data_IF_672654813900
#
_entry.id   IF_672654813900
#
_cell.length_a   1.000
_cell.length_b   1.000
_cell.length_c   1.000
_cell.angle_alpha   90.00
_cell.angle_beta   90.00
_cell.angle_gamma   90.00
#
_symmetry.space_group_name_H-M   'P 1'
#
loop_
_entity.id
_entity.type
_entity.pdbx_description
1 polymer ?
#
# COMPACT_ATOMS: atom_id res chain seq x y z
N UNK A 1 2.40 75.07 -41.86
CA UNK A 1 3.91 74.55 -41.03
C UNK A 1 3.84 73.81 -39.91
N UNK A 2 3.10 72.19 -40.12
CA UNK A 2 3.24 71.33 -38.90
C UNK A 2 4.60 71.19 -38.38
N UNK A 3 4.21 71.44 -36.83
CA UNK A 3 5.80 71.34 -36.56
C UNK A 3 5.90 69.86 -36.36
N UNK A 4 6.70 69.05 -36.67
CA UNK A 4 7.29 67.52 -35.94
C UNK A 4 7.51 67.82 -35.07
N UNK A 5 6.57 67.01 -33.90
CA UNK A 5 6.86 66.43 -32.68
C UNK A 5 8.06 65.43 -32.42
N UNK A 6 9.33 65.71 -31.75
CA UNK A 6 10.17 64.75 -31.69
C UNK A 6 9.78 63.99 -30.66
N UNK A 7 9.78 62.73 -31.40
CA UNK A 7 9.34 60.89 -30.56
C UNK A 7 10.94 61.06 -29.66
N UNK A 8 10.67 60.99 -28.71
CA UNK A 8 12.19 60.72 -28.11
C UNK A 8 12.02 59.07 -27.74
N UNK A 9 12.62 58.55 -28.04
CA UNK A 9 13.24 56.87 -28.47
C UNK A 9 13.41 56.69 -26.87
N UNK A 10 13.07 55.22 -25.99
CA UNK A 10 13.32 55.22 -24.88
C UNK A 10 14.94 54.31 -24.91
N UNK A 11 15.58 54.51 -24.43
CA UNK A 11 17.08 53.96 -24.37
C UNK A 11 16.86 52.64 -23.89
N UNK A 12 18.27 52.08 -24.31
CA UNK A 12 18.39 50.44 -24.02
C UNK A 12 19.01 49.90 -23.00
N UNK A 13 19.43 51.12 -21.68
CA UNK A 13 19.36 51.41 -20.61
C UNK A 13 18.44 51.32 -19.88
N UNK A 14 17.47 52.55 -19.91
CA UNK A 14 16.08 51.98 -19.47
C UNK A 14 15.46 51.09 -19.12
N UNK A 15 15.47 50.31 -20.91
CA UNK A 15 14.39 49.33 -20.84
C UNK A 15 15.39 48.17 -20.18
N UNK A 16 16.60 47.97 -20.16
CA UNK A 16 17.23 47.02 -19.24
C UNK A 16 17.18 47.31 -17.55
N UNK A 17 16.90 48.13 -17.20
CA UNK A 17 16.93 48.10 -15.60
C UNK A 17 14.94 48.03 -15.46
N UNK A 18 14.48 48.41 -16.52
CA UNK A 18 12.77 47.49 -15.98
C UNK A 18 13.16 46.01 -16.29
N UNK A 19 13.34 45.35 -17.05
CA UNK A 19 13.16 44.24 -17.15
C UNK A 19 14.37 43.54 -15.73
N UNK A 20 14.87 43.84 -15.48
CA UNK A 20 15.72 43.91 -13.97
C UNK A 20 15.34 43.72 -12.95
N UNK A 21 14.40 44.90 -12.58
CA UNK A 21 13.67 44.91 -11.63
C UNK A 21 12.15 43.98 -11.76
N UNK A 22 11.58 44.45 -12.63
CA UNK A 22 10.40 42.90 -12.87
C UNK A 22 11.30 41.43 -12.63
N UNK A 23 12.06 41.14 -13.20
CA UNK A 23 12.86 39.92 -12.55
C UNK A 23 12.94 39.84 -11.03
N UNK A 24 13.37 40.90 -10.55
CA UNK A 24 13.45 40.96 -9.31
C UNK A 24 12.33 40.50 -8.49
N UNK A 25 11.16 41.57 -8.97
CA UNK A 25 10.09 41.36 -8.26
C UNK A 25 9.51 40.41 -8.46
N UNK A 26 9.57 39.68 -9.68
CA UNK A 26 9.05 37.92 -10.18
C UNK A 26 9.40 36.59 -9.28
N UNK A 27 10.69 36.93 -8.82
CA UNK A 27 11.71 36.10 -7.95
C UNK A 27 10.79 36.33 -6.47
N UNK A 28 11.03 37.12 -5.77
CA UNK A 28 9.94 37.73 -4.91
C UNK A 28 8.74 37.25 -4.42
N UNK A 29 7.75 37.49 -4.95
CA UNK A 29 6.37 37.20 -5.46
C UNK A 29 6.64 35.52 -5.48
N UNK A 30 6.91 34.93 -6.50
CA UNK A 30 6.85 33.34 -6.50
C UNK A 30 7.79 32.81 -5.29
N UNK A 31 8.89 33.15 -4.65
CA UNK A 31 8.56 32.56 -3.07
C UNK A 31 7.57 32.93 -1.87
N UNK A 32 7.02 33.98 -2.59
CA UNK A 32 6.46 34.41 -1.40
C UNK A 32 4.68 33.86 -1.75
N UNK A 33 4.40 33.56 -3.03
CA UNK A 33 3.00 33.17 -3.44
C UNK A 33 3.22 31.32 -3.07
N UNK A 34 4.38 30.79 -2.87
CA UNK A 34 4.37 29.27 -2.78
C UNK A 34 4.75 28.98 -1.09
N UNK A 35 5.09 29.98 -0.34
CA UNK A 35 4.67 29.79 0.92
C UNK A 35 3.01 30.13 1.43
N UNK A 36 2.40 30.81 1.02
CA UNK A 36 0.98 31.63 1.53
C UNK A 36 0.00 30.17 0.53
N UNK A 37 0.66 29.75 -0.15
CA UNK A 37 -0.21 28.87 -0.98
C UNK A 37 0.09 27.33 0.00
N UNK A 38 1.17 26.64 0.25
CA UNK A 38 1.37 25.49 1.34
C UNK A 38 0.81 25.76 2.65
N UNK A 39 0.77 26.98 3.35
CA UNK A 39 0.14 27.57 4.46
C UNK A 39 -1.74 27.57 3.92
N UNK A 40 -2.47 27.94 2.76
CA UNK A 40 -3.56 27.60 2.78
C UNK A 40 -3.52 25.96 2.54
N UNK A 41 -3.00 25.75 2.10
CA UNK A 41 -3.33 24.15 2.04
C UNK A 41 -3.10 23.37 3.46
N UNK A 42 -2.03 23.54 4.23
CA UNK A 42 -2.22 22.96 5.66
C UNK A 42 -3.28 23.82 6.35
N UNK A 43 -3.26 24.71 6.46
CA UNK A 43 -4.83 25.14 7.13
C UNK A 43 -5.91 24.21 6.33
N UNK A 44 -6.51 24.29 5.60
CA UNK A 44 -7.54 23.42 4.46
C UNK A 44 -7.58 22.27 5.49
N UNK A 45 -6.43 21.28 5.26
CA UNK A 45 -6.45 20.04 5.63
C UNK A 45 -6.71 19.84 7.23
N UNK A 46 -6.21 20.63 7.83
CA UNK A 46 -6.18 20.89 9.46
C UNK A 46 -7.28 21.03 9.82
N UNK A 47 -7.78 21.99 9.54
CA UNK A 47 -9.39 22.32 9.69
C UNK A 47 -10.70 21.58 9.34
N UNK A 48 -10.27 20.87 7.82
CA UNK A 48 -11.15 20.08 7.86
C UNK A 48 -11.15 18.45 7.93
N UNK A 49 -9.64 18.11 9.02
CA UNK A 49 -9.44 16.95 10.16
C UNK A 49 -10.13 17.17 11.21
N UNK A 50 -10.09 18.59 11.67
CA UNK A 50 -10.86 19.17 12.95
C UNK A 50 -12.26 19.24 12.98
N UNK A 51 -12.69 19.71 11.87
CA UNK A 51 -14.56 19.41 11.91
C UNK A 51 -14.93 18.56 11.40
N UNK A 52 -14.46 17.27 11.55
CA UNK A 52 -14.80 16.21 10.65
C UNK A 52 -14.86 15.57 12.24
N UNK A 53 -13.40 15.24 12.76
CA UNK A 53 -13.65 14.53 14.16
C UNK A 53 -14.44 15.39 15.29
N UNK A 54 -15.00 16.72 15.04
CA UNK A 54 -15.81 17.42 16.24
C UNK A 54 -17.01 16.63 15.78
N UNK A 55 -17.71 16.72 14.31
CA UNK A 55 -18.54 15.85 14.13
C UNK A 55 -18.65 14.23 14.33
N UNK A 56 -17.58 14.04 14.34
CA UNK A 56 -17.47 12.68 14.95
C UNK A 56 -17.96 12.01 16.60
N UNK A 57 -17.21 13.18 17.10
CA UNK A 57 -17.43 13.34 18.67
C UNK A 57 -18.66 13.55 19.10
N UNK A 58 -19.19 14.43 18.46
CA UNK A 58 -20.54 14.94 18.97
C UNK A 58 -21.38 14.36 18.26
N UNK A 59 -21.65 13.06 17.43
CA UNK A 59 -22.33 11.55 17.15
C UNK A 59 -22.04 10.90 18.67
N UNK A 60 -21.22 10.44 19.16
CA UNK A 60 -20.71 10.02 20.21
C UNK A 60 -21.76 10.26 20.77
N UNK A 61 -21.45 11.65 21.62
CA UNK A 61 -22.40 12.35 22.54
C UNK A 61 -23.89 11.73 22.58
N UNK A 62 -24.14 11.61 21.46
CA UNK A 62 -25.77 11.23 21.30
C UNK A 62 -25.83 10.22 20.94
N UNK A 63 -25.13 9.23 20.90
CA UNK A 63 -25.16 7.96 20.40
C UNK A 63 -24.29 7.26 21.89
N UNK A 64 -24.80 7.31 22.85
CA UNK A 64 -24.09 6.66 23.80
C UNK A 64 -22.78 5.68 24.11
N UNK A 65 -21.84 7.25 23.89
CA UNK A 65 -20.59 6.86 23.57
C UNK A 65 -20.09 6.22 22.50
N UNK A 66 -20.79 5.66 21.32
CA UNK A 66 -20.48 4.74 20.12
C UNK A 66 -20.17 5.80 18.98
N UNK A 67 -18.78 6.26 18.41
CA UNK A 67 -18.95 6.77 17.16
C UNK A 67 -19.36 6.50 15.96
N UNK A 68 -19.63 6.91 14.90
CA UNK A 68 -20.43 6.24 14.01
C UNK A 68 -19.71 5.32 13.01
N UNK A 69 -20.36 4.74 12.21
CA UNK A 69 -19.92 3.26 11.75
C UNK A 69 -19.60 3.39 10.55
N UNK A 70 -19.95 4.78 9.86
CA UNK A 70 -19.47 5.38 8.91
C UNK A 70 -19.30 6.90 9.34
N UNK A 71 -18.31 7.51 8.73
CA UNK A 71 -18.05 9.05 8.05
C UNK A 71 -19.15 9.71 8.09
N UNK A 72 -20.00 9.20 7.25
CA UNK A 72 -21.32 9.67 6.56
C UNK A 72 -22.52 9.99 7.38
N UNK A 73 -22.71 9.15 8.29
CA UNK A 73 -23.27 9.01 9.23
C UNK A 73 -23.13 10.18 10.36
N UNK A 74 -22.62 10.78 10.51
CA UNK A 74 -21.91 12.32 11.08
C UNK A 74 -21.77 13.34 10.28
N UNK A 75 -22.69 12.81 9.23
CA UNK A 75 -22.98 14.23 7.83
C UNK A 75 -21.40 14.65 7.68
N UNK A 76 -20.25 13.97 7.56
CA UNK A 76 -18.87 14.12 6.50
C UNK A 76 -18.65 13.33 5.69
N UNK A 77 -18.48 13.92 4.95
CA UNK A 77 -18.69 12.98 2.94
C UNK A 77 -17.49 14.28 2.47
N UNK A 78 -17.09 13.48 1.32
CA UNK A 78 -15.77 14.18 0.32
C UNK A 78 -16.77 15.29 -0.28
N UNK A 79 -15.83 16.24 -0.69
CA UNK A 79 -16.21 17.65 -0.91
C UNK A 79 -15.14 18.44 -1.36
N UNK A 80 -15.35 19.48 -2.39
CA UNK A 80 -14.92 20.51 -2.38
C UNK A 80 -13.18 20.42 -2.69
N UNK A 81 -12.81 19.41 -3.35
CA UNK A 81 -11.37 19.19 -3.66
C UNK A 81 -10.96 18.56 -2.08
N UNK A 82 -11.46 17.97 -1.13
CA UNK A 82 -11.00 17.54 0.34
C UNK A 82 -11.96 16.11 0.05
N UNK A 83 -10.86 15.15 -0.07
CA UNK A 83 -11.15 13.56 0.63
C UNK A 83 -10.83 13.26 2.23
N UNK A 84 -11.62 12.34 3.04
CA UNK A 84 -11.71 11.76 4.21
C UNK A 84 -11.74 10.44 4.01
N UNK A 85 -11.14 9.94 5.06
CA UNK A 85 -11.32 8.14 5.28
C UNK A 85 -11.08 8.02 6.23
N UNK A 86 -11.59 7.26 7.07
CA UNK A 86 -12.36 6.81 8.75
C UNK A 86 -11.99 5.46 9.06
N UNK A 87 -11.91 5.33 10.38
CA UNK A 87 -11.55 4.23 10.59
C UNK A 87 -12.20 4.32 12.43
N UNK A 88 -13.12 3.20 13.09
CA UNK A 88 -13.59 3.18 13.86
C UNK A 88 -13.21 1.85 14.79
N UNK A 89 -13.15 1.61 15.81
CA UNK A 89 -13.76 0.16 16.38
C UNK A 89 -14.67 0.95 17.94
N UNK A 90 -15.75 0.17 18.34
CA UNK A 90 -16.57 0.54 18.65
C UNK A 90 -16.57 -0.76 19.76
N UNK A 91 -15.72 -1.79 19.70
CA UNK A 91 -15.53 -2.91 20.57
C UNK A 91 -14.44 -2.77 21.79
N UNK A 92 -13.22 -1.76 21.13
CA UNK A 92 -12.10 -1.60 21.94
C UNK A 92 -12.92 -0.80 23.19
N UNK A 93 -11.86 -0.65 24.30
CA UNK A 93 -12.61 -0.36 25.64
C UNK A 93 -10.55 0.66 26.28
N UNK A 94 -10.87 1.84 25.89
CA UNK A 94 -11.43 2.77 25.49
C UNK A 94 -11.66 2.60 24.32
N UNK A 95 -13.23 3.05 23.69
CA UNK A 95 -13.20 3.15 22.23
C UNK A 95 -12.99 3.64 21.33
N UNK A 96 -12.60 3.64 20.19
CA UNK A 96 -11.63 4.20 19.26
C UNK A 96 -12.47 4.69 18.07
N UNK A 97 -11.74 5.85 17.77
CA UNK A 97 -11.73 6.21 16.06
C UNK A 97 -10.55 6.75 15.62
N UNK A 98 -10.29 6.84 14.23
CA UNK A 98 -9.61 7.99 13.56
C UNK A 98 -9.94 8.42 12.67
N UNK A 99 -9.76 9.82 11.83
CA UNK A 99 -10.17 10.52 11.01
C UNK A 99 -8.87 11.12 10.20
N UNK A 100 -8.59 11.05 8.92
CA UNK A 100 -7.99 11.40 8.20
C UNK A 100 -8.47 12.44 6.93
N UNK A 101 -8.16 13.51 7.21
CA UNK A 101 -8.82 14.62 5.90
C UNK A 101 -7.85 15.17 4.95
N UNK A 102 -7.76 15.06 3.79
CA UNK A 102 -6.82 15.07 2.30
C UNK A 102 -7.54 16.39 1.66
N UNK A 103 -6.33 17.47 1.96
CA UNK A 103 -6.98 18.25 0.91
C UNK A 103 -5.92 18.63 0.21
N UNK A 104 -5.86 19.22 -1.04
CA UNK A 104 -4.48 20.22 -1.84
C UNK A 104 -3.87 18.63 -1.69
N UNK A 105 -3.95 17.19 -1.71
CA UNK A 105 -2.29 16.43 -1.56
C UNK A 105 -1.88 16.62 -0.16
N UNK A 106 -2.48 17.24 0.80
CA UNK A 106 -1.52 17.86 1.94
C UNK A 106 -2.80 16.55 2.81
N UNK A 107 -2.29 15.78 3.73
CA UNK A 107 -3.52 15.08 5.01
C UNK A 107 -2.96 15.77 6.42
N UNK A 108 -3.81 15.47 6.98
CA UNK A 108 -4.14 15.63 8.69
C UNK A 108 -4.67 14.93 9.33
N UNK A 109 -4.64 14.31 10.45
CA UNK A 109 -5.87 13.64 11.12
C UNK A 109 -5.67 13.73 12.22
N UNK A 110 -6.96 13.29 12.94
CA UNK A 110 -7.05 13.49 14.18
C UNK A 110 -7.82 12.11 14.73
N UNK A 111 -7.44 11.84 16.08
CA UNK A 111 -7.84 10.38 16.70
C UNK A 111 -8.53 10.28 17.84
N UNK A 112 -8.98 9.43 18.44
CA UNK A 112 -9.32 9.09 19.75
C UNK A 112 -8.38 9.19 21.27
N UNK A 113 -6.57 9.17 20.45
CA UNK A 113 -5.97 8.99 21.36
C UNK A 113 -4.86 10.42 20.72
N UNK A 114 -5.55 11.41 19.98
CA UNK A 114 -5.02 12.57 19.22
C UNK A 114 -6.10 13.48 19.21
N UNK A 115 -6.09 14.21 19.83
CA UNK A 115 -7.53 15.38 19.55
C UNK A 115 -6.92 16.61 18.61
N UNK A 116 -5.50 16.60 18.41
CA UNK A 116 -4.81 17.82 17.91
C UNK A 116 -4.95 17.23 16.36
N UNK A 117 -5.09 18.09 15.53
CA UNK A 117 -5.11 18.06 13.80
C UNK A 117 -3.59 18.01 13.38
N UNK A 118 -3.10 16.67 13.43
CA UNK A 118 -1.79 16.31 13.24
C UNK A 118 -1.11 15.89 11.59
N UNK A 119 -0.36 16.48 11.29
CA UNK A 119 0.58 16.34 10.04
C UNK A 119 0.64 14.66 9.83
N UNK A 120 0.06 14.26 8.45
CA UNK A 120 0.45 12.71 8.15
C UNK A 120 -1.36 12.44 8.20
N UNK A 121 -1.46 10.79 8.33
CA UNK A 121 -2.53 10.45 8.26
C UNK A 121 -2.51 8.77 9.36
N UNK A 122 -3.60 8.63 9.32
CA UNK A 122 -3.94 6.98 10.58
C UNK A 122 -3.50 6.27 9.79
N UNK A 123 -2.75 4.95 10.99
CA UNK A 123 -2.36 3.82 10.28
C UNK A 123 -3.70 3.36 9.25
N UNK A 124 -3.47 3.08 8.53
CA UNK A 124 -3.88 2.15 7.04
C UNK A 124 -4.27 3.37 6.30
N UNK A 125 -4.22 4.29 6.52
CA UNK A 125 -5.08 5.34 5.27
C UNK A 125 -3.60 5.74 4.68
N UNK A 126 -4.30 6.47 3.47
CA UNK A 126 -3.37 7.28 2.49
C UNK A 126 -2.66 8.58 2.56
N UNK A 127 -2.14 8.93 2.45
CA UNK A 127 -1.42 10.45 3.19
C UNK A 127 -0.84 11.27 1.53
N UNK A 128 -1.25 12.98 2.14
CA UNK A 128 -0.49 13.48 1.04
C UNK A 128 -1.18 13.15 -0.59
N UNK A 129 -2.43 12.62 -0.95
CA UNK A 129 -3.01 12.32 -2.03
C UNK A 129 -2.26 11.17 -2.52
N UNK A 130 -1.45 10.36 -1.55
CA UNK A 130 -1.34 8.82 -2.28
C UNK A 130 -2.09 8.09 -1.91
N UNK A 131 -2.85 7.52 -2.15
CA UNK A 131 -3.57 6.10 -1.85
C UNK A 131 -3.20 5.12 -0.64
N UNK A 132 -3.92 4.53 0.32
CA UNK A 132 -3.06 3.29 0.83
C UNK A 132 -3.33 1.92 0.40
N UNK A 133 -1.74 1.26 0.25
CA UNK A 133 -1.85 0.11 -0.56
C UNK A 133 -2.18 -0.99 0.30
N UNK A 134 -2.77 -1.61 -0.26
CA UNK A 134 -3.74 -2.99 0.48
C UNK A 134 -2.88 -4.27 0.09
N UNK A 135 -2.59 -4.96 1.31
CA UNK A 135 -2.09 -6.60 1.40
C UNK A 135 -3.18 -7.05 1.02
N UNK A 136 -3.07 -7.97 -0.18
CA UNK A 136 -4.10 -9.05 -0.33
C UNK A 136 -4.01 -10.32 0.18
N UNK A 137 -2.66 -10.79 0.79
CA UNK A 137 -2.30 -11.90 1.31
C UNK A 137 -3.12 -11.59 2.78
N UNK A 138 -3.81 -12.52 3.34
CA UNK A 138 -4.58 -12.72 4.20
C UNK A 138 -3.99 -13.39 5.54
N UNK A 139 -3.04 -13.78 5.76
CA UNK A 139 -2.07 -14.78 6.55
C UNK A 139 -0.91 -14.60 6.45
N UNK A 140 0.02 -13.08 6.47
CA UNK A 140 1.18 -12.99 5.65
C UNK A 140 2.41 -13.35 6.54
N UNK A 141 2.51 -13.30 8.01
CA UNK A 141 3.45 -14.05 8.50
C UNK A 141 3.10 -15.11 9.43
N UNK A 142 1.96 -15.93 9.28
CA UNK A 142 1.90 -16.67 9.99
C UNK A 142 1.90 -16.81 11.59
N UNK A 143 1.49 -15.73 12.12
CA UNK A 143 1.81 -15.47 13.66
C UNK A 143 0.58 -16.47 14.67
N UNK A 144 -0.58 -17.09 13.80
CA UNK A 144 -1.63 -17.62 14.53
C UNK A 144 -2.09 -19.15 13.85
N UNK A 145 -1.94 -19.44 12.60
CA UNK A 145 -1.79 -20.69 11.75
C UNK A 145 -1.34 -20.82 10.73
N UNK A 146 -1.39 -21.86 10.03
CA UNK A 146 -0.42 -21.75 8.00
C UNK A 146 -1.36 -21.89 6.93
N UNK A 147 -2.86 -21.60 7.39
CA UNK A 147 -4.08 -21.52 6.71
C UNK A 147 -3.54 -20.84 5.40
N UNK A 148 -4.36 -20.68 4.52
CA UNK A 148 -4.90 -20.10 3.22
C UNK A 148 -3.23 -19.91 2.07
N UNK A 149 -2.42 -20.88 2.80
CA UNK A 149 -1.44 -20.81 1.73
C UNK A 149 -1.85 -22.81 1.40
N UNK A 150 -0.89 -22.98 0.20
CA UNK A 150 -1.16 -24.14 -0.46
C UNK A 150 0.29 -24.76 -1.30
N UNK A 151 0.16 -25.91 -1.87
CA UNK A 151 1.76 -26.22 -2.50
C UNK A 151 1.62 -25.52 -3.58
N UNK A 152 2.35 -25.16 -4.36
CA UNK A 152 2.13 -24.29 -5.85
C UNK A 152 1.96 -25.56 -6.48
N UNK A 153 1.11 -25.44 -7.63
CA UNK A 153 0.84 -26.73 -8.57
C UNK A 153 1.76 -27.13 -9.01
N UNK A 154 2.75 -26.28 -9.34
CA UNK A 154 4.05 -27.01 -10.41
C UNK A 154 4.75 -27.73 -9.28
N UNK A 155 4.58 -28.05 -8.18
CA UNK A 155 5.28 -28.80 -7.04
C UNK A 155 5.48 -29.98 -7.31
N UNK A 156 6.35 -31.22 -7.89
CA UNK A 156 6.88 -32.14 -8.22
C UNK A 156 7.04 -32.97 -6.84
N UNK A 157 8.23 -32.43 -5.78
CA UNK A 157 8.06 -32.86 -4.58
C UNK A 157 7.16 -32.74 -3.70
N UNK A 158 6.80 -33.90 -2.73
CA UNK A 158 6.13 -34.26 -1.81
C UNK A 158 6.59 -33.70 -0.57
N UNK A 159 5.46 -32.73 -0.32
CA UNK A 159 5.67 -31.77 0.88
C UNK A 159 4.43 -31.85 1.68
N UNK A 160 4.36 -31.41 3.07
CA UNK A 160 3.28 -31.19 4.10
C UNK A 160 4.10 -29.33 4.29
N UNK A 161 2.74 -28.78 5.07
CA UNK A 161 2.93 -27.15 5.55
C UNK A 161 2.77 -27.43 6.73
N UNK A 162 3.52 -26.97 7.95
CA UNK A 162 3.53 -26.40 9.05
C UNK A 162 3.46 -25.08 9.87
N UNK A 163 2.61 -24.71 10.51
CA UNK A 163 3.39 -23.75 10.98
C UNK A 163 4.50 -24.05 11.77
N UNK A 164 5.25 -23.05 11.81
CA UNK A 164 6.67 -23.53 12.90
C UNK A 164 7.25 -22.04 13.30
N UNK A 165 7.89 -22.37 14.34
CA UNK A 165 8.03 -21.27 15.42
C UNK A 165 9.51 -21.45 15.66
N UNK A 166 10.08 -22.29 15.37
CA UNK A 166 11.51 -22.66 15.34
C UNK A 166 12.48 -21.78 14.35
N UNK A 167 12.26 -21.34 13.29
CA UNK A 167 12.54 -20.28 12.69
C UNK A 167 11.30 -19.20 12.23
N UNK A 168 11.42 -18.06 11.86
CA UNK A 168 11.20 -17.14 11.49
C UNK A 168 11.57 -16.06 11.00
N UNK A 169 11.60 -15.10 9.84
CA UNK A 169 12.05 -14.00 9.76
C UNK A 169 11.66 -12.73 10.35
N UNK A 170 10.04 -12.53 10.65
CA UNK A 170 9.79 -11.24 11.83
C UNK A 170 8.62 -12.11 12.32
N UNK A 171 8.19 -11.77 13.37
CA UNK A 171 7.34 -11.95 14.43
C UNK A 171 7.40 -13.46 15.29
N UNK A 172 7.26 -14.18 14.95
CA UNK A 172 7.29 -15.07 15.97
C UNK A 172 7.21 -16.50 15.72
N UNK A 173 6.63 -16.77 14.29
CA UNK A 173 6.28 -18.18 13.86
C UNK A 173 6.91 -17.78 11.65
N UNK A 174 6.79 -19.20 11.32
CA UNK A 174 6.06 -18.63 9.51
C UNK A 174 5.85 -20.23 9.52
N UNK A 175 5.91 -20.40 7.70
CA UNK A 175 5.30 -21.45 7.40
C UNK A 175 6.74 -22.26 7.31
N UNK A 176 6.51 -23.76 7.60
CA UNK A 176 7.52 -24.48 7.51
C UNK A 176 7.05 -25.53 6.39
N UNK A 177 7.98 -25.91 5.37
CA UNK A 177 7.65 -27.28 4.41
C UNK A 177 8.58 -28.13 5.01
N UNK A 178 7.80 -29.28 4.79
CA UNK A 178 8.65 -30.56 5.52
C UNK A 178 8.63 -31.37 3.95
N UNK A 179 9.72 -31.76 3.61
CA UNK A 179 9.99 -32.16 2.64
C UNK A 179 9.99 -33.62 2.76
N UNK A 180 9.47 -34.48 1.57
CA UNK A 180 9.46 -36.17 2.18
C UNK A 180 9.74 -36.48 0.66
N UNK A 181 9.37 -36.25 -0.36
CA UNK A 181 9.89 -36.57 -1.46
C UNK A 181 11.48 -35.57 -2.03
N UNK A 182 11.64 -36.37 -3.54
CA UNK A 182 12.87 -35.51 -4.34
C UNK A 182 11.90 -34.92 -5.77
N UNK A 183 12.24 -33.44 -5.89
CA UNK A 183 11.40 -33.15 -6.81
C UNK A 183 11.67 -31.23 -6.66
N UNK A 184 10.74 -30.86 -7.61
CA UNK A 184 10.57 -29.46 -7.44
C UNK A 184 9.10 -28.81 -6.49
N UNK A 185 9.77 -27.88 -5.64
CA UNK A 185 8.91 -27.35 -4.26
C UNK A 185 8.70 -25.55 -4.93
N UNK A 186 7.85 -25.48 -4.25
CA UNK A 186 7.33 -24.11 -4.07
C UNK A 186 5.95 -23.81 -3.13
N UNK A 187 5.80 -22.61 -2.70
CA UNK A 187 4.56 -22.21 -1.57
C UNK A 187 3.25 -21.19 -2.66
N UNK A 188 2.11 -21.46 -2.57
CA UNK A 188 0.98 -20.08 -3.27
C UNK A 188 0.48 -19.45 -2.10
N UNK A 189 0.20 -18.54 -1.78
CA UNK A 189 -0.72 -17.85 -1.32
C UNK A 189 -2.28 -17.43 -1.75
N UNK A 190 -3.13 -17.73 -1.51
CA UNK A 190 -4.58 -18.17 -2.24
C UNK A 190 -5.18 -16.64 -1.48
N UNK A 191 -5.19 -15.57 -2.89
CA UNK A 191 -6.24 -14.33 -2.87
C UNK A 191 -7.21 -14.66 -2.32
N UNK A 192 -7.91 -14.00 -1.68
CA UNK A 192 -9.42 -14.28 -1.68
C UNK A 192 -10.46 -14.10 -3.08
N UNK A 193 -11.21 -14.99 -3.15
CA UNK A 193 -11.42 -14.62 -4.94
C UNK A 193 -12.79 -13.71 -5.14
N UNK A 194 -12.58 -13.01 -6.50
CA UNK A 194 -12.88 -11.53 -6.79
C UNK A 194 -12.38 -10.07 -6.22
N UNK A 195 -11.68 -10.53 -5.11
CA UNK A 195 -11.32 -9.08 -4.47
C UNK A 195 -10.53 -8.66 -5.13
N UNK A 196 -9.36 -8.96 -5.66
CA UNK A 196 -7.81 -8.66 -6.66
C UNK A 196 -8.39 -8.28 -7.85
N UNK A 197 -9.04 -7.47 -8.49
CA UNK A 197 -9.19 -7.34 -9.77
C UNK A 197 -8.15 -6.41 -10.54
N UNK A 198 -7.17 -7.17 -11.88
CA UNK A 198 -6.05 -6.65 -12.55
C UNK A 198 -6.74 -6.55 -13.87
N UNK A 199 -7.03 -5.15 -14.03
CA UNK A 199 -7.03 -4.66 -15.46
C UNK A 199 -6.18 -4.80 -16.71
N UNK A 200 -6.74 -5.23 -17.68
CA UNK A 200 -5.45 -4.78 -18.87
C UNK A 200 -4.57 -3.52 -18.74
N UNK A 201 -3.32 -3.65 -19.10
CA UNK A 201 -2.20 -2.67 -18.64
C UNK A 201 -1.75 -2.61 -17.36
N UNK A 202 -2.79 -2.70 -16.39
CA UNK A 202 -2.49 -2.81 -14.49
C UNK A 202 -1.37 -3.81 -14.50
N UNK A 203 -0.65 -4.09 -13.37
CA UNK A 203 0.27 -4.90 -12.68
C UNK A 203 0.20 -5.15 -10.93
N UNK A 204 0.37 -5.95 -11.01
CA UNK A 204 0.53 -6.95 -9.58
C UNK A 204 1.99 -6.71 -9.40
N UNK A 205 2.71 -7.50 -7.80
CA UNK A 205 3.77 -7.38 -7.38
C UNK A 205 3.45 -8.18 -5.88
N UNK A 206 3.94 -9.10 -6.13
CA UNK A 206 4.10 -9.71 -4.72
C UNK A 206 5.58 -10.09 -4.35
N UNK A 207 5.64 -10.48 -2.70
CA UNK A 207 7.08 -11.00 -2.31
C UNK A 207 6.77 -11.87 -1.31
N UNK A 208 8.19 -12.65 -0.71
CA UNK A 208 7.30 -13.32 0.22
C UNK A 208 9.45 -13.70 1.00
N UNK A 209 9.10 -13.77 2.24
CA UNK A 209 10.83 -13.87 2.69
C UNK A 209 10.94 -15.68 2.39
N UNK A 210 11.99 -16.44 1.91
CA UNK A 210 12.26 -17.66 2.05
C UNK A 210 13.65 -18.14 2.68
N UNK A 211 13.80 -19.02 3.69
CA UNK A 211 14.67 -19.82 4.26
C UNK A 211 14.83 -21.44 3.55
N UNK A 212 16.06 -21.34 3.14
CA UNK A 212 16.08 -23.32 2.38
C UNK A 212 17.30 -23.22 2.65
N UNK A 213 17.82 -24.80 3.40
CA UNK A 213 18.82 -25.64 3.44
C UNK A 213 19.39 -25.67 1.81
N UNK A 214 18.70 -25.52 1.34
CA UNK A 214 19.29 -26.25 -0.27
C UNK A 214 19.38 -24.77 -1.25
N UNK A 215 20.79 -24.62 -1.64
CA UNK A 215 20.77 -23.56 -2.60
C UNK A 215 19.94 -24.17 -4.05
N UNK A 216 19.10 -22.72 -4.80
CA UNK A 216 18.74 -23.01 -5.99
C UNK A 216 18.28 -21.56 -6.67
N UNK A 217 16.92 -21.67 -7.21
CA UNK A 217 16.28 -20.61 -7.88
C UNK A 217 14.78 -20.72 -7.52
N UNK A 218 14.42 -19.93 -7.71
CA UNK A 218 12.80 -19.60 -7.57
C UNK A 218 12.20 -19.03 -8.68
N UNK A 219 10.93 -19.46 -9.46
CA UNK A 219 10.52 -18.63 -10.62
C UNK A 219 8.99 -18.19 -9.78
N UNK A 220 9.31 -16.62 -9.45
CA UNK A 220 7.66 -15.99 -8.96
C UNK A 220 6.44 -16.48 -10.27
N UNK A 221 5.27 -16.56 -9.30
CA UNK A 221 4.07 -16.53 -10.51
C UNK A 221 2.88 -15.83 -9.58
N UNK A 222 1.93 -15.07 -10.64
CA UNK A 222 0.91 -14.53 -10.19
C UNK A 222 -0.16 -15.32 -11.42
N UNK A 223 -1.21 -15.64 -10.85
CA UNK A 223 -2.48 -16.18 -11.75
C UNK A 223 -3.78 -15.96 -10.99
N UNK A 224 -5.32 -16.25 -12.11
CA UNK A 224 -6.21 -15.75 -11.66
C UNK A 224 -7.07 -16.34 -12.82
N UNK A 225 -8.26 -16.26 -12.56
CA UNK A 225 -9.28 -16.47 -13.53
C UNK A 225 -10.02 -15.15 -14.25
N UNK A 226 -10.32 -15.44 -15.46
CA UNK A 226 -10.66 -14.54 -16.39
C UNK A 226 -11.86 -13.61 -15.79
N UNK A 227 -12.40 -12.81 -16.03
CA UNK A 227 -13.32 -12.18 -15.87
C UNK A 227 -14.11 -13.21 -17.16
N UNK A 228 -13.35 -12.82 -18.22
CA UNK A 228 -15.02 -13.62 -18.88
C UNK A 228 -14.76 -15.40 -18.91
N UNK A 229 -14.04 -15.65 -18.85
CA UNK A 229 -13.85 -17.70 -19.00
C UNK A 229 -12.35 -18.20 -19.38
N UNK A 230 -11.71 -18.94 -18.18
CA UNK A 230 -10.10 -19.33 -18.35
C UNK A 230 -9.74 -19.15 -17.29
N UNK A 231 -8.17 -18.93 -17.14
CA UNK A 231 -7.35 -19.02 -16.22
C UNK A 231 -6.15 -18.46 -17.28
N UNK A 232 -5.14 -17.40 -16.52
CA UNK A 232 -3.98 -16.59 -17.11
C UNK A 232 -3.23 -16.66 -15.80
N UNK A 233 -1.98 -16.09 -16.16
CA UNK A 233 -0.90 -15.49 -15.50
C UNK A 233 -0.96 -14.01 -15.79
N UNK A 234 -0.14 -13.33 -15.10
CA UNK A 234 1.17 -12.24 -14.96
C UNK A 234 2.48 -12.20 -15.62
N UNK A 235 2.65 -11.74 -16.55
CA UNK A 235 3.79 -12.08 -17.03
C UNK A 235 4.79 -10.91 -16.41
N UNK A 236 6.34 -11.07 -16.62
CA UNK A 236 7.42 -10.61 -16.63
C UNK A 236 8.18 -10.41 -14.87
N UNK A 237 8.13 -11.47 -14.61
CA UNK A 237 8.59 -11.33 -12.73
C UNK A 237 10.03 -12.64 -13.48
N UNK A 238 11.33 -12.27 -13.07
CA UNK A 238 12.93 -12.39 -13.14
C UNK A 238 12.54 -14.07 -11.96
N UNK A 239 13.79 -14.84 -12.60
CA UNK A 239 13.65 -16.52 -11.86
C UNK A 239 14.65 -15.60 -10.40
N UNK A 240 14.54 -15.87 -9.10
CA UNK A 240 15.10 -15.10 -8.05
C UNK A 240 16.33 -16.12 -7.63
N UNK A 241 17.53 -16.23 -7.53
CA UNK A 241 18.81 -16.93 -6.75
C UNK A 241 18.11 -17.11 -4.89
N UNK A 242 18.16 -18.17 -4.72
CA UNK A 242 18.03 -18.21 -3.34
C UNK A 242 19.47 -19.47 -2.61
N UNK A 243 20.13 -18.65 -2.34
CA UNK A 243 21.62 -19.12 -1.61
C UNK A 243 20.49 -19.92 0.13
N UNK A 244 21.51 -20.88 0.32
CA UNK A 244 21.47 -21.91 0.98
C UNK A 244 21.19 -21.27 2.27
N UNK A 245 20.81 -21.52 3.57
CA UNK A 245 20.68 -20.99 5.06
C UNK A 245 20.60 -19.60 5.24
N UNK A 246 20.18 -18.98 4.23
CA UNK A 246 20.05 -17.23 4.30
C UNK A 246 18.16 -17.19 4.43
N UNK A 247 17.82 -15.89 5.08
CA UNK A 247 16.86 -15.42 4.62
C UNK A 247 17.34 -14.52 3.13
N UNK A 248 16.33 -15.12 2.26
CA UNK A 248 16.20 -14.67 1.06
C UNK A 248 14.83 -13.58 0.44
N UNK A 249 14.66 -12.82 0.21
CA UNK A 249 12.97 -12.16 -0.54
C UNK A 249 13.16 -12.62 -2.04
N UNK A 250 12.04 -13.43 -2.41
CA UNK A 250 11.54 -13.74 -3.43
C UNK A 250 10.82 -12.39 -4.15
N UNK A 251 11.03 -12.12 -4.75
CA UNK A 251 10.25 -10.68 -5.94
C UNK A 251 9.39 -10.91 -7.14
N UNK A 252 8.40 -10.89 -6.98
CA UNK A 252 7.63 -11.16 -8.42
C UNK A 252 6.67 -9.76 -8.62
N UNK A 253 6.79 -9.25 -9.88
CA UNK A 253 6.18 -8.36 -10.39
C UNK A 253 5.12 -8.88 -12.09
N UNK A 254 4.32 -8.65 -12.29
CA UNK A 254 3.96 -8.56 -13.74
C UNK A 254 2.77 -7.73 -14.13
N UNK A 255 2.55 -7.69 -15.29
CA UNK A 255 1.49 -6.90 -15.79
C UNK A 255 0.74 -7.38 -16.79
N UNK A 256 -0.50 -7.59 -16.84
CA UNK A 256 -1.51 -7.96 -17.60
C UNK A 256 -1.33 -7.03 -19.02
N UNK A 257 -1.30 -8.12 -20.18
CA UNK A 257 -0.88 -7.49 -21.46
C UNK A 257 -2.49 -6.82 -21.77
N UNK A 258 -2.55 -6.02 -22.70
CA UNK A 258 -3.08 -5.29 -23.15
C UNK A 258 -3.96 -6.30 -24.22
N UNK A 259 -5.31 -6.21 -24.79
CA UNK A 259 -5.73 -7.52 -25.30
C UNK A 259 -5.98 -8.78 -24.69
N UNK A 260 -6.02 -9.15 -23.64
CA UNK A 260 -5.71 -10.14 -22.71
C UNK A 260 -7.12 -10.75 -22.08
N UNK A 261 -7.69 -9.44 -21.91
CA UNK A 261 -8.74 -9.48 -20.72
C UNK A 261 -8.72 -9.37 -19.41
N UNK A 262 -9.19 -8.61 -18.92
CA UNK A 262 -9.42 -8.31 -17.03
C UNK A 262 -9.41 -9.95 -16.36
N UNK A 263 -8.67 -9.79 -15.40
CA UNK A 263 -8.49 -11.26 -14.44
C UNK A 263 -8.76 -10.75 -13.07
N UNK A 264 -9.18 -11.25 -12.40
CA UNK A 264 -9.17 -11.74 -10.67
C UNK A 264 -7.98 -12.75 -10.21
N UNK A 265 -6.99 -11.84 -9.62
CA UNK A 265 -5.91 -12.83 -9.05
C UNK A 265 -6.28 -13.47 -8.15
N UNK A 266 -5.95 -14.97 -8.14
CA UNK A 266 -6.44 -16.10 -7.17
C UNK A 266 -4.93 -16.85 -6.09
N UNK A 267 -4.36 -16.67 -7.00
CA UNK A 267 -2.97 -17.23 -6.34
C UNK A 267 -1.33 -16.34 -6.44
N UNK A 268 -0.72 -16.19 -5.94
CA UNK A 268 0.69 -15.84 -6.16
C UNK A 268 1.64 -16.62 -5.20
N UNK A 269 2.47 -16.71 -5.95
CA UNK A 269 3.75 -17.90 -5.22
C UNK A 269 5.26 -17.37 -6.18
N UNK A 270 6.10 -18.87 -5.59
CA UNK A 270 7.14 -18.81 -6.17
C UNK A 270 7.28 -20.68 -6.03
N UNK A 271 7.68 -21.23 -7.20
CA UNK A 271 7.93 -22.53 -7.80
C UNK A 271 9.37 -22.53 -7.88
N UNK A 272 9.77 -23.75 -8.13
CA UNK A 272 11.34 -24.41 -9.07
C UNK A 272 12.41 -24.56 -8.26
N UNK A 273 12.14 -24.81 -6.53
CA UNK A 273 13.32 -24.91 -6.11
C UNK A 273 13.52 -26.58 -6.18
N UNK A 274 14.23 -27.10 -6.44
CA UNK A 274 15.02 -28.08 -6.32
C UNK A 274 15.54 -29.06 -5.13
N UNK A 275 14.78 -29.79 -4.43
CA UNK A 275 14.71 -30.30 -2.96
C UNK A 275 14.79 -31.75 -3.14
N UNK A 276 15.37 -32.49 -2.35
CA UNK A 276 15.99 -33.67 -1.68
C UNK A 276 14.92 -34.30 -0.22
N UNK A 277 14.32 -34.80 -0.05
CA UNK A 277 13.57 -35.58 1.54
C UNK A 277 13.90 -34.77 2.83
N UNK A 278 15.89 -34.27 2.55
CA UNK A 278 16.32 -33.89 4.06
C UNK A 278 16.55 -32.15 3.97
N UNK A 279 15.83 -31.76 2.56
CA UNK A 279 15.76 -30.26 3.06
C UNK A 279 15.01 -29.76 3.79
N UNK A 280 15.05 -28.56 3.99
CA UNK A 280 13.85 -27.72 4.33
C UNK A 280 13.65 -26.34 4.51
N UNK A 281 12.56 -26.00 4.56
CA UNK A 281 12.21 -24.50 3.57
C UNK A 281 11.33 -23.45 4.35
N UNK A 282 11.65 -22.55 4.61
CA UNK A 282 10.28 -21.62 5.75
C UNK A 282 10.17 -20.31 4.56
N UNK A 283 9.02 -19.90 4.68
CA UNK A 283 8.49 -18.92 4.21
C UNK A 283 7.82 -17.82 5.26
N UNK A 284 7.91 -16.27 4.61
CA UNK A 284 7.11 -15.66 6.25
C UNK A 284 7.16 -14.69 5.36
N UNK A 285 6.16 -13.50 5.71
CA UNK A 285 6.01 -11.79 5.03
C UNK A 285 5.41 -12.14 4.01
N UNK A 286 4.42 -13.18 3.49
CA UNK A 286 3.98 -12.50 1.64
C UNK A 286 3.27 -11.77 1.70
N UNK A 287 3.55 -11.16 0.63
CA UNK A 287 2.61 -9.63 0.30
C UNK A 287 2.53 -9.77 -1.37
N UNK A 288 1.15 -9.39 -1.33
CA UNK A 288 0.49 -9.07 -2.62
C UNK A 288 -0.71 -7.52 -2.96
N UNK A 289 0.14 -6.96 -3.90
CA UNK A 289 0.15 -5.89 -3.73
C UNK A 289 -0.52 -4.98 -5.28
N UNK A 290 -1.15 -4.27 -5.70
CA UNK A 290 -1.89 -3.80 -6.64
C UNK A 290 -0.38 -2.50 -7.20
N UNK A 291 -0.10 -2.60 -8.47
CA UNK A 291 0.73 -1.65 -9.01
C UNK A 291 2.35 -2.57 -9.22
N UNK A 292 3.66 -2.09 -9.55
CA UNK A 292 4.71 -2.71 -9.48
C UNK A 292 5.36 -2.21 -8.72
N UNK A 293 5.01 -1.41 -7.75
CA UNK A 293 5.88 -1.14 -6.95
C UNK A 293 6.02 -2.24 -5.48
N UNK A 294 7.20 -2.50 -5.20
CA UNK A 294 7.49 -3.34 -3.92
C UNK A 294 7.70 -3.14 -2.74
N UNK A 295 6.90 -3.82 -2.09
CA UNK A 295 6.50 -2.68 -0.40
C UNK A 295 7.52 -3.98 0.17
N UNK A 296 8.06 -3.14 1.56
CA UNK A 296 9.22 -3.29 2.44
C UNK A 296 7.93 -4.37 3.55
N UNK A 297 7.18 -4.18 3.55
CA UNK A 297 6.46 -5.03 4.78
C UNK A 297 5.02 -5.42 4.60
N UNK A 298 4.86 -6.59 4.83
CA UNK A 298 3.50 -7.47 4.64
C UNK A 298 2.64 -7.55 4.94
N UNK A 299 2.38 -7.21 6.90
CA UNK A 299 1.57 -7.43 7.26
C UNK A 299 1.41 -6.10 8.49
N UNK A 300 -0.06 -6.99 9.12
CA UNK A 300 -0.76 -5.46 10.04
C UNK A 300 -0.45 -5.35 11.61
N UNK A 301 1.46 -5.22 11.35
CA UNK A 301 1.85 -5.79 12.43
C UNK A 301 3.00 -3.98 12.21
N UNK A 302 3.53 -4.03 11.22
CA UNK A 302 4.59 -3.11 10.90
C UNK A 302 3.68 -1.65 10.96
N UNK A 303 4.77 -0.85 11.36
CA UNK A 303 4.20 0.67 11.61
C UNK A 303 2.99 1.41 10.88
N UNK A 304 2.16 1.51 10.87
CA UNK A 304 1.03 2.55 10.42
C UNK A 304 0.69 1.84 9.56
N UNK A 305 0.50 -0.26 9.52
CA UNK A 305 -0.50 -0.75 8.74
C UNK A 305 -1.31 -1.57 9.68
N UNK A 306 -2.55 -1.62 9.14
CA UNK A 306 -3.39 -2.28 10.49
C UNK A 306 -4.29 -3.16 9.34
N UNK A 307 -4.97 -4.51 9.73
CA UNK A 307 -5.62 -5.44 9.36
C UNK A 307 -7.17 -4.82 9.17
N UNK A 308 -7.82 -5.15 7.94
CA UNK A 308 -9.03 -4.49 7.43
C UNK A 308 -10.01 -5.30 8.22
N UNK A 309 -9.54 -6.52 8.75
CA UNK A 309 -10.89 -7.30 9.71
C UNK A 309 -9.78 -8.18 10.34
N UNK A 310 -10.53 -9.52 10.88
CA UNK A 310 -9.82 -10.45 11.63
C UNK A 310 -7.86 -10.17 11.91
N UNK A 311 -7.13 -10.01 12.78
CA UNK A 311 -6.09 -10.01 13.17
C UNK A 311 -5.26 -11.18 12.22
N UNK A 312 -4.35 -11.20 12.01
CA UNK A 312 -3.66 -12.55 11.20
C UNK A 312 -4.73 -13.78 10.12
N UNK A 313 -6.10 -12.85 9.96
CA UNK A 313 -7.20 -13.98 8.85
C UNK A 313 -7.70 -12.78 8.21
N UNK A 314 -6.72 -11.58 7.95
CA UNK A 314 -7.61 -10.50 6.39
C UNK A 314 -6.78 -9.87 5.35
N UNK A 315 -6.75 -8.75 4.64
CA UNK A 315 -6.27 -7.72 4.09
C UNK A 315 -5.70 -7.08 4.87
N UNK A 316 -4.60 -6.29 4.85
CA UNK A 316 -4.06 -5.08 5.29
C UNK A 316 -3.52 -3.99 4.71
N UNK A 317 -4.30 -2.35 5.14
CA UNK A 317 -3.48 -1.74 4.80
C UNK A 317 -2.70 -1.38 5.60
N UNK A 318 -1.67 0.04 4.50
CA UNK A 318 -0.83 0.92 5.11
C UNK A 318 -0.34 1.48 4.41
N UNK A 319 0.99 2.65 4.29
CA UNK A 319 0.94 3.44 3.69
C UNK A 319 1.96 2.80 2.64
N UNK A 320 2.13 3.60 1.30
CA UNK A 320 3.13 2.97 0.06
C UNK A 320 4.39 3.68 0.75
N UNK A 321 5.20 2.50 0.67
CA UNK A 321 6.71 3.44 0.68
C UNK A 321 7.35 3.68 -0.43
#
# INVERSE_FOLDING_TARGET
MARRASRTGFTIVELLIVVVVIAILAAITIVAYNGITNRAKNSAASSAAESAAKKVMTFAVTNSDSYPATLADSGVTDGNGTTYQYRVDNTANPKTFCVTATANSVSYFVSSANATPTSGACAGHGANGIAPVTNWSINPSFETNASSYGRAGSSTASATHVRSTTRSHSGGASLQQDITGTGQTGLQAQVPSSQLRINEGESAAWSFWMYSTKAGTITPYCDGALVASGYAGLSGAPTVSVAANTWVKVVGYGTRPVGSGDMFITQCGGYNLNVVSTDQVWYDEFIITKGSTQQNYADGNSSNWIWNGTVNNSTSTGPQV
#
